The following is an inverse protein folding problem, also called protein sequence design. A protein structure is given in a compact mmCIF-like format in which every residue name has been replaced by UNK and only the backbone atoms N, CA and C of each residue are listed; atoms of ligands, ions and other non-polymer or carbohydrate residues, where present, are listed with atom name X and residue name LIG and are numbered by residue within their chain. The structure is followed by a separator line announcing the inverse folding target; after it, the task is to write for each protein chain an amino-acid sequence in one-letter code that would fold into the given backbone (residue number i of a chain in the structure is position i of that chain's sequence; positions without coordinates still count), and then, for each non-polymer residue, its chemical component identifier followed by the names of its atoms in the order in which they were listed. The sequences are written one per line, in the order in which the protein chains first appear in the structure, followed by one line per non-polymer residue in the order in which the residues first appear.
data_IF_521737636482
#
_entry.id   IF_521737636482
#
_cell.length_a   1.000
_cell.length_b   1.000
_cell.length_c   1.000
_cell.angle_alpha   90.00
_cell.angle_beta   90.00
_cell.angle_gamma   90.00
#
_symmetry.space_group_name_H-M   'P 1'
#
loop_
_entity.id
_entity.type
_entity.pdbx_description
1 polymer ?
#
# COMPACT_ATOMS: atom_id res chain seq x y z
N UNK A 1 -1.64 -11.90 18.10
CA UNK A 1 -2.82 -11.60 17.89
C UNK A 1 -3.88 -12.21 16.56
N UNK A 2 -4.96 -12.43 16.43
CA UNK A 2 -5.60 -13.18 15.31
C UNK A 2 -6.18 -12.62 14.29
N UNK A 3 -6.18 -12.88 13.11
CA UNK A 3 -6.34 -11.79 12.08
C UNK A 3 -7.67 -12.35 11.49
N UNK A 4 -8.92 -11.20 11.92
CA UNK A 4 -10.41 -11.50 11.06
C UNK A 4 -9.98 -11.56 9.52
N UNK A 5 -10.32 -11.88 9.02
CA UNK A 5 -10.86 -12.27 7.56
C UNK A 5 -12.23 -11.74 6.96
N UNK A 6 -12.20 -10.93 5.96
CA UNK A 6 -13.44 -10.66 5.45
C UNK A 6 -13.11 -11.14 4.12
N UNK A 7 -14.95 -11.38 3.46
CA UNK A 7 -14.90 -11.40 1.84
C UNK A 7 -15.43 -10.08 1.45
N UNK A 8 -14.90 -9.75 0.16
CA UNK A 8 -14.92 -8.52 -0.65
C UNK A 8 -16.75 -8.34 -0.52
N UNK A 9 -17.72 -9.55 -0.71
CA UNK A 9 -19.05 -8.67 -0.58
C UNK A 9 -19.25 -8.29 0.99
N UNK A 10 -19.02 -8.97 1.95
CA UNK A 10 -19.10 -7.91 3.20
C UNK A 10 -18.10 -6.86 3.55
N UNK A 11 -16.90 -6.49 2.62
CA UNK A 11 -16.75 -5.41 2.84
C UNK A 11 -16.93 -4.16 2.39
N UNK A 12 -17.73 -4.80 0.96
CA UNK A 12 -18.87 -3.33 0.28
C UNK A 12 -19.96 -3.30 1.13
N UNK A 13 -20.11 -4.13 1.66
CA UNK A 13 -21.99 -3.72 2.61
C UNK A 13 -21.52 -3.44 3.86
N UNK A 14 -20.41 -2.90 4.45
CA UNK A 14 -20.07 -2.31 5.11
C UNK A 14 -19.63 -0.72 5.05
N UNK A 15 -19.94 -0.39 4.04
CA UNK A 15 -19.12 0.83 2.99
C UNK A 15 -17.85 0.94 3.12
N UNK A 16 -17.22 0.03 2.47
CA UNK A 16 -15.77 -0.17 1.90
C UNK A 16 -15.18 -0.23 3.43
N UNK A 17 -15.41 -0.32 4.47
CA UNK A 17 -14.44 -0.43 5.85
C UNK A 17 -13.44 -1.60 6.07
N UNK A 18 -13.04 -1.84 7.31
CA UNK A 18 -12.85 -2.54 8.17
C UNK A 18 -12.20 -2.15 9.23
N UNK A 19 -13.02 -3.25 10.27
CA UNK A 19 -12.92 -3.15 11.53
C UNK A 19 -11.44 -3.43 12.44
N UNK A 20 -11.00 -2.29 12.91
CA UNK A 20 -9.47 -2.11 13.11
C UNK A 20 -9.58 -2.95 14.26
N UNK A 21 -10.48 -2.46 15.40
CA UNK A 21 -10.86 -3.33 17.02
C UNK A 21 -10.35 -4.80 16.42
N UNK A 22 -11.11 -5.26 15.74
CA UNK A 22 -11.39 -7.08 15.32
C UNK A 22 -10.06 -7.49 14.55
N UNK A 23 -9.14 -6.09 14.60
CA UNK A 23 -7.68 -7.01 13.47
C UNK A 23 -8.39 -6.98 11.72
N UNK A 24 -9.43 -7.08 11.58
CA UNK A 24 -10.11 -6.79 10.18
C UNK A 24 -9.34 -6.91 9.16
N UNK A 25 -9.16 -8.05 8.44
CA UNK A 25 -8.65 -7.52 6.61
C UNK A 25 -9.32 -8.05 5.78
N UNK A 26 -9.57 -7.64 4.57
CA UNK A 26 -10.74 -7.56 3.54
C UNK A 26 -9.94 -8.16 2.37
N UNK A 27 -10.50 -9.87 2.34
CA UNK A 27 -9.62 -10.69 1.33
C UNK A 27 -9.93 -9.98 0.09
N UNK A 28 -8.96 -9.71 -0.77
CA UNK A 28 -8.89 -8.90 -2.30
C UNK A 28 -8.76 -9.66 -3.14
N UNK A 29 -9.52 -10.21 -4.37
CA UNK A 29 -9.51 -10.82 -5.38
C UNK A 29 -7.65 -11.31 -6.26
N UNK A 30 -6.92 -9.96 -6.01
CA UNK A 30 -5.94 -9.70 -6.25
C UNK A 30 -4.84 -11.04 -5.34
N UNK A 31 -5.41 -11.18 -3.74
CA UNK A 31 -4.71 -12.64 -2.96
C UNK A 31 -4.10 -11.33 -2.07
N UNK A 32 -4.60 -10.02 -1.98
CA UNK A 32 -3.99 -8.70 -1.07
C UNK A 32 -4.86 -8.98 -0.09
N UNK A 33 -4.56 -8.74 1.22
CA UNK A 33 -5.35 -8.51 2.46
C UNK A 33 -5.41 -6.92 2.59
N UNK A 34 -6.18 -5.98 3.16
CA UNK A 34 -5.80 -5.07 3.17
C UNK A 34 -6.81 -4.94 4.71
N UNK A 35 -6.17 -4.25 5.40
CA UNK A 35 -6.95 -3.42 6.55
C UNK A 35 -6.73 -2.05 6.15
N UNK A 36 -8.27 -1.35 6.06
CA UNK A 36 -8.07 0.22 6.17
C UNK A 36 -7.75 0.89 7.87
N UNK A 37 -7.08 1.59 8.33
CA UNK A 37 -7.24 2.13 9.51
C UNK A 37 -7.42 3.47 9.39
N UNK A 38 -7.63 4.01 8.37
CA UNK A 38 -8.21 5.42 7.93
C UNK A 38 -8.01 5.81 6.61
N UNK A 39 -8.97 5.61 6.11
CA UNK A 39 -9.16 6.22 4.79
C UNK A 39 -8.78 7.14 4.32
N UNK A 40 -8.10 8.95 5.18
CA UNK A 40 -7.57 9.42 4.80
C UNK A 40 -8.23 10.76 4.28
N UNK A 41 -8.25 11.62 3.61
CA UNK A 41 -9.62 13.04 3.17
C UNK A 41 -11.38 12.54 3.48
N UNK A 42 -11.70 13.31 3.90
CA UNK A 42 -13.18 13.18 4.02
C UNK A 42 -13.50 13.63 2.61
N UNK A 43 -12.79 14.74 2.12
CA UNK A 43 -13.52 15.04 0.45
C UNK A 43 -13.27 14.01 -0.60
N UNK A 44 -14.43 13.81 -1.24
CA UNK A 44 -14.25 12.94 -2.20
C UNK A 44 -13.16 13.21 -3.26
N UNK A 45 -13.33 14.31 -3.33
CA UNK A 45 -12.31 14.80 -4.67
C UNK A 45 -10.55 14.40 -4.37
N UNK A 46 -10.37 14.05 -3.39
CA UNK A 46 -9.34 14.05 -3.06
C UNK A 46 -8.21 12.44 -3.13
N UNK A 47 -9.20 11.99 -3.95
CA UNK A 47 -8.47 10.34 -4.27
C UNK A 47 -6.78 11.22 -5.16
N UNK A 48 -6.32 9.46 -5.22
CA UNK A 48 -5.12 9.58 -5.93
C UNK A 48 -5.08 9.35 -7.22
N UNK A 49 -4.99 10.08 -7.92
CA UNK A 49 -5.13 10.31 -9.58
C UNK A 49 -4.08 9.85 -10.50
N UNK A 50 -4.36 9.72 -12.14
CA UNK A 50 -3.76 9.63 -12.70
C UNK A 50 -2.26 10.40 -12.70
N UNK A 51 -1.09 10.29 -12.86
CA UNK A 51 0.10 11.31 -13.01
C UNK A 51 0.47 11.79 -11.51
N UNK A 52 -0.22 11.85 -10.50
CA UNK A 52 -0.09 12.19 -9.01
C UNK A 52 0.81 12.11 -8.13
N UNK A 53 1.82 12.72 -8.24
CA UNK A 53 3.17 12.17 -7.17
C UNK A 53 2.57 11.96 -5.54
N UNK A 54 3.37 10.94 -5.01
CA UNK A 54 2.80 10.24 -3.72
C UNK A 54 3.50 10.04 -2.93
N UNK A 55 3.91 10.93 -1.66
CA UNK A 55 4.93 10.61 -0.95
C UNK A 55 4.36 9.46 0.00
N UNK A 56 5.03 8.63 0.36
CA UNK A 56 4.64 7.04 1.42
C UNK A 56 5.94 7.00 2.45
N UNK A 57 4.95 6.95 3.78
CA UNK A 57 5.80 6.69 5.25
C UNK A 57 5.25 5.07 5.19
N UNK A 58 6.63 4.17 5.58
CA UNK A 58 6.05 2.91 5.56
C UNK A 58 7.04 2.03 6.55
N UNK A 59 6.41 0.75 6.60
CA UNK A 59 7.09 -0.16 7.09
C UNK A 59 6.91 -1.38 5.98
N UNK A 60 7.92 -2.12 5.75
CA UNK A 60 8.17 -3.00 5.04
C UNK A 60 8.53 -4.36 5.56
N UNK A 61 7.79 -5.52 6.13
CA UNK A 61 8.40 -6.43 6.92
C UNK A 61 8.15 -7.92 5.95
N UNK A 62 9.42 -8.48 6.11
CA UNK A 62 9.93 -9.79 4.72
C UNK A 62 9.27 -10.73 5.95
N UNK A 63 8.15 -11.44 5.48
CA UNK A 63 7.41 -12.36 6.58
C UNK A 63 7.81 -13.62 6.47
N UNK A 64 9.01 -14.16 5.47
CA UNK A 64 9.77 -15.06 5.39
C UNK A 64 11.18 -15.13 6.40
N UNK A 65 12.12 -13.48 6.28
CA UNK A 65 12.94 -13.58 6.70
C UNK A 65 13.17 -13.41 8.06
N UNK A 66 11.90 -12.09 8.37
CA UNK A 66 12.08 -10.79 9.35
C UNK A 66 12.33 -10.30 9.00
N UNK A 67 13.02 -9.33 8.23
CA UNK A 67 13.62 -8.14 7.69
C UNK A 67 12.70 -6.96 7.74
N UNK A 68 13.02 -5.64 8.49
CA UNK A 68 12.06 -4.76 8.64
C UNK A 68 12.94 -3.57 8.18
N UNK A 69 12.24 -2.92 7.22
CA UNK A 69 13.18 -1.82 6.15
C UNK A 69 11.43 -0.68 6.42
N UNK A 70 12.21 0.27 7.20
CA UNK A 70 11.42 1.80 6.86
C UNK A 70 11.77 2.70 6.95
N UNK A 71 10.85 4.12 6.57
CA UNK A 71 11.19 4.93 6.83
C UNK A 71 10.80 6.26 7.36
N UNK A 72 9.89 5.50 8.50
CA UNK A 72 9.02 6.32 9.43
C UNK A 72 10.05 7.27 10.17
N UNK A 73 11.17 6.93 10.28
CA UNK A 73 12.54 7.83 11.29
C UNK A 73 12.80 9.30 10.01
N UNK A 74 12.15 9.21 9.16
CA UNK A 74 12.85 10.70 8.18
C UNK A 74 12.20 11.37 7.89
N UNK A 75 12.41 12.53 8.89
CA UNK A 75 12.08 13.87 9.12
C UNK A 75 11.59 14.63 7.73
N UNK A 76 12.39 14.69 7.18
CA UNK A 76 12.30 15.92 5.97
C UNK A 76 11.89 15.07 5.21
N UNK A 77 10.45 15.87 4.37
CA UNK A 77 9.51 14.64 3.17
C UNK A 77 10.32 14.97 2.25
N UNK A 78 11.22 15.47 1.81
CA UNK A 78 12.08 15.36 0.29
C UNK A 78 13.02 14.30 0.50
N UNK A 79 13.33 13.63 2.00
CA UNK A 79 14.08 12.34 1.69
C UNK A 79 13.01 11.21 1.56
N UNK A 80 11.43 11.43 1.93
CA UNK A 80 10.93 10.01 2.04
C UNK A 80 10.86 9.47 0.35
N UNK A 81 10.16 8.27 0.38
CA UNK A 81 9.57 7.37 -0.62
C UNK A 81 8.52 8.39 -1.54
N UNK A 82 8.97 8.39 -2.67
CA UNK A 82 7.58 9.06 -3.82
C UNK A 82 7.87 8.41 -5.21
N UNK A 83 6.47 8.30 -5.34
CA UNK A 83 5.86 7.20 -6.54
C UNK A 83 5.02 8.39 -7.32
N UNK A 84 5.29 7.99 -8.46
CA UNK A 84 3.89 8.35 -9.35
C UNK A 84 3.29 7.30 -9.90
N UNK A 85 2.18 7.93 -9.86
CA UNK A 85 0.45 6.81 -10.26
C UNK A 85 0.72 7.22 -11.86
N UNK A 86 0.15 5.68 -12.43
CA UNK A 86 -0.11 5.45 -13.37
C UNK A 86 -0.74 4.89 -14.01
N UNK A 87 -2.16 5.71 -15.10
CA UNK A 87 -3.11 4.65 -15.13
C UNK A 87 -3.13 4.37 -16.68
N UNK A 88 -3.39 3.31 -17.37
CA UNK A 88 -3.39 3.44 -19.37
C UNK A 88 -5.16 2.36 -19.19
N UNK A 89 -5.02 2.73 -20.33
CA UNK A 89 -6.72 1.20 -20.82
C UNK A 89 -6.63 0.72 -19.97
N UNK A 90 -5.66 -0.33 -19.81
CA UNK A 90 -5.28 -1.69 -19.25
C UNK A 90 -4.94 -2.26 -18.00
N UNK A 91 -3.83 -0.83 -17.69
CA UNK A 91 -3.63 -1.60 -16.63
C UNK A 91 -2.88 0.00 -15.32
N UNK A 92 -3.11 -0.23 -14.35
CA UNK A 92 -2.29 0.54 -13.40
C UNK A 92 -0.69 0.14 -12.43
N UNK A 93 -0.22 1.70 -12.63
CA UNK A 93 0.94 1.05 -12.53
C UNK A 93 1.61 2.34 -11.56
N UNK A 94 2.78 2.06 -11.11
CA UNK A 94 3.72 3.22 -9.76
C UNK A 94 5.09 2.94 -10.02
N UNK A 95 6.21 3.99 -10.61
CA UNK A 95 7.17 4.28 -10.58
C UNK A 95 7.92 5.48 -9.37
N UNK A 96 8.90 4.14 -8.32
CA UNK A 96 9.51 5.06 -7.44
C UNK A 96 10.28 6.14 -8.31
N UNK A 97 10.51 7.11 -7.91
CA UNK A 97 11.50 8.74 -8.23
C UNK A 97 12.36 8.84 -7.14
N UNK A 98 12.19 8.22 -5.86
CA UNK A 98 12.90 8.28 -5.05
C UNK A 98 12.92 7.58 -3.52
N UNK A 99 13.64 7.19 -2.58
CA UNK A 99 13.65 6.61 -2.06
C UNK A 99 14.11 4.94 -1.68
N UNK A 100 13.77 4.55 -0.27
CA UNK A 100 14.55 3.49 0.00
C UNK A 100 14.39 1.91 -0.93
N UNK A 101 12.91 2.01 -1.34
CA UNK A 101 12.09 1.33 -2.53
C UNK A 101 12.86 1.46 -3.50
N UNK A 102 13.00 2.16 -3.88
CA UNK A 102 14.15 2.04 -5.43
C UNK A 102 15.35 2.05 -5.03
N UNK A 103 16.19 2.39 -4.10
CA UNK A 103 17.33 1.96 -3.88
C UNK A 103 17.70 0.31 -4.25
N UNK A 104 16.65 -0.12 -2.75
CA UNK A 104 16.56 -1.67 -2.46
C UNK A 104 16.23 -2.35 -3.88
N UNK A 105 15.33 -2.05 -4.47
CA UNK A 105 14.67 -3.45 -5.22
C UNK A 105 14.31 -2.61 -6.67
N UNK A 106 14.45 -1.48 -6.99
CA UNK A 106 14.25 -0.59 -8.40
C UNK A 106 13.31 -0.05 -8.38
N UNK A 107 12.50 0.51 -9.83
CA UNK A 107 11.21 1.76 -9.73
C UNK A 107 9.75 1.23 -9.36
N UNK A 108 9.82 -0.23 -9.91
CA UNK A 108 8.58 -0.68 -9.58
C UNK A 108 7.57 -0.58 -8.02
N UNK A 109 6.73 0.57 -7.79
CA UNK A 109 6.07 0.05 -7.08
C UNK A 109 5.23 -1.32 -6.83
N UNK A 110 4.92 -1.99 -5.96
CA UNK A 110 4.64 -2.78 -5.44
C UNK A 110 2.73 -2.94 -6.08
N UNK A 111 2.66 -3.53 -6.50
CA UNK A 111 1.33 -4.01 -7.34
C UNK A 111 0.49 -3.93 -6.14
N UNK A 112 0.43 -4.39 -5.31
CA UNK A 112 -0.44 -4.77 -3.74
C UNK A 112 -0.77 -3.02 -3.32
N UNK A 113 0.27 -2.37 -3.28
CA UNK A 113 0.44 -0.66 -3.16
C UNK A 113 -0.75 -0.49 -3.76
N UNK A 114 -0.62 -0.38 -5.24
CA UNK A 114 -1.48 0.20 -6.53
C UNK A 114 -3.18 -0.13 -6.12
N UNK A 115 -3.49 -1.92 -5.69
CA UNK A 115 -4.55 -2.19 -5.91
C UNK A 115 -4.90 -1.41 -4.25
N UNK A 116 -4.65 -1.38 -3.31
CA UNK A 116 -5.06 -0.54 -2.27
C UNK A 116 -5.57 1.19 -2.03
N UNK A 117 -4.71 1.64 -3.15
CA UNK A 117 -5.47 3.04 -3.88
C UNK A 117 -6.69 3.57 -4.13
N UNK A 118 -7.89 2.08 -4.83
CA UNK A 118 -8.73 2.03 -5.01
C UNK A 118 -9.67 2.83 -4.08
N UNK A 119 -9.06 2.42 -2.71
CA UNK A 119 -10.41 2.08 -1.54
C UNK A 119 -10.26 3.25 -0.37
N UNK A 120 -8.93 4.13 -0.90
CA UNK A 120 -8.37 5.36 -0.02
C UNK A 120 -8.53 6.12 -0.93
N UNK A 121 -8.58 7.49 0.46
CA UNK A 121 -7.93 8.75 -0.11
C UNK A 121 -6.79 9.62 0.25
N UNK A 122 -6.37 10.86 -0.01
CA UNK A 122 -4.68 11.41 0.65
C UNK A 122 -4.82 11.33 2.04
N UNK A 123 -3.62 11.26 2.20
CA UNK A 123 -3.47 10.95 3.83
C UNK A 123 -3.87 9.38 4.33
N UNK A 124 -4.30 8.75 3.83
CA UNK A 124 -4.15 7.13 4.28
C UNK A 124 -3.62 6.29 4.64
N UNK A 125 -4.14 5.87 5.88
CA UNK A 125 -3.22 4.69 6.49
C UNK A 125 -3.75 3.19 6.13
N UNK A 126 -2.75 2.36 5.57
CA UNK A 126 -3.51 1.30 5.29
C UNK A 126 -2.60 0.33 5.74
N UNK A 127 -2.67 -1.60 6.40
CA UNK A 127 -2.52 -1.94 6.50
C UNK A 127 -2.04 -3.50 5.73
N UNK A 128 -1.47 -4.02 4.53
CA UNK A 128 -1.57 -4.84 3.65
C UNK A 128 -0.45 -6.43 3.89
N UNK A 129 -1.06 -7.24 3.96
CA UNK A 129 -0.22 -9.15 3.70
C UNK A 129 -0.25 -8.91 2.20
N UNK A 130 1.07 -9.02 1.33
CA UNK A 130 0.80 -8.69 0.15
C UNK A 130 1.75 -10.03 -0.39
N UNK A 131 0.93 -11.10 -1.31
CA UNK A 131 1.61 -12.10 -1.34
C UNK A 131 2.88 -11.58 -2.55
N UNK A 132 3.43 -12.55 -2.94
CA UNK A 132 4.95 -12.58 -3.62
C UNK A 132 4.58 -12.14 -5.10
N UNK A 133 3.79 -12.53 -5.69
CA UNK A 133 3.47 -12.06 -7.20
C UNK A 133 2.73 -10.52 -7.27
N UNK A 134 2.15 -10.15 -6.00
CA UNK A 134 1.80 -8.34 -6.12
C UNK A 134 2.76 -7.36 -5.27
N UNK A 135 4.42 -8.37 -5.00
CA UNK A 135 5.25 -7.24 -4.62
C UNK A 135 6.61 -6.81 -5.08
N UNK A 136 6.98 -6.03 -4.30
CA UNK A 136 8.23 -5.54 -4.92
C UNK A 136 9.21 -6.72 -5.90
N UNK A 137 10.00 -6.45 -6.90
CA UNK A 137 10.68 -7.22 -7.65
C UNK A 137 11.52 -8.36 -7.12
N UNK A 138 11.93 -8.01 -5.58
CA UNK A 138 12.93 -8.90 -5.51
C UNK A 138 11.85 -10.39 -4.05
N UNK A 139 10.63 -9.40 -4.36
CA UNK A 139 9.88 -10.64 -3.14
C UNK A 139 9.26 -11.69 -4.73
N UNK A 140 8.78 -11.00 -5.84
CA UNK A 140 8.45 -12.17 -6.87
C UNK A 140 9.74 -13.31 -7.43
N UNK A 141 10.82 -12.48 -7.48
CA UNK A 141 11.81 -13.11 -7.52
C UNK A 141 12.46 -14.55 -7.43
N UNK A 142 12.17 -14.16 -5.57
CA UNK A 142 12.76 -14.90 -4.47
C UNK A 142 11.28 -15.65 -3.76
N UNK A 143 10.30 -15.20 -4.23
CA UNK A 143 8.97 -15.84 -3.74
C UNK A 143 8.51 -15.90 -2.37
N UNK A 144 8.49 -14.80 -1.68
CA UNK A 144 8.34 -14.53 -0.09
C UNK A 144 7.40 -13.23 0.14
N UNK A 145 6.25 -13.36 0.98
CA UNK A 145 5.20 -12.69 0.88
C UNK A 145 6.11 -11.09 1.55
N UNK A 146 5.24 -9.77 1.96
CA UNK A 146 5.04 -8.90 2.45
C UNK A 146 4.37 -9.11 3.48
N UNK A 147 4.45 -7.66 4.73
CA UNK A 147 3.62 -7.41 5.31
C UNK A 147 4.24 -5.71 5.17
N UNK A 148 2.96 -5.16 4.78
CA UNK A 148 3.16 -3.33 4.97
C UNK A 148 2.07 -2.34 6.17
N UNK A 149 2.65 -1.95 6.18
CA UNK A 149 1.85 -0.85 7.44
C UNK A 149 2.47 0.16 6.82
N UNK A 150 1.37 0.57 5.78
CA UNK A 150 1.26 1.98 5.15
C UNK A 150 0.74 3.17 5.84
N UNK A 151 1.75 4.13 6.86
CA UNK A 151 1.35 4.82 7.74
C UNK A 151 0.45 6.30 6.95
N UNK A 152 1.14 6.86 5.84
CA UNK A 152 0.87 7.25 4.68
C UNK A 152 0.71 7.55 3.52
N UNK A 153 -0.42 7.48 2.94
CA UNK A 153 0.12 7.77 1.39
C UNK A 153 -0.56 9.48 1.19
N UNK A 154 0.51 10.19 0.37
CA UNK A 154 0.40 11.73 0.80
C UNK A 154 0.43 12.33 -0.42
N UNK A 155 -0.56 12.95 -1.32
CA UNK A 155 -0.14 13.33 -2.66
C UNK A 155 0.77 14.46 -2.43
N UNK A 156 1.10 14.55 -3.22
CA UNK A 156 2.62 15.95 -3.57
C UNK A 156 2.98 16.86 -3.96
N UNK A 157 1.85 16.69 -5.01
CA UNK A 157 1.87 17.67 -6.41
C UNK A 157 2.65 19.15 -6.09
#
# INVERSE_FOLDING_TARGET
RVLFRSSQSEFYAQDSTTDVSRNEYVQLASGVYMQIVDKGSTNPADTIKPNDLVLVRYEELNLQSGYLMSNLDIPIPDYLDEFKYTVTSSSIAGIFIKGSMRLAYGTSVPAGWLVALKYVRDRAHVKLIVPSKMGQQQAMERVYPCYYDIHKFQIWN
#
